data_IF_766588245810
#
_entry.id   IF_766588245810
#
_cell.length_a   1.000
_cell.length_b   1.000
_cell.length_c   1.000
_cell.angle_alpha   90.00
_cell.angle_beta   90.00
_cell.angle_gamma   90.00
#
_symmetry.space_group_name_H-M   'P 1'
#
loop_
_entity.id
_entity.type
_entity.pdbx_description
1 polymer ?
#
# COMPACT_ATOMS: atom_id res chain seq x y z
N UNK A 1 1.53 -8.19 -21.97
CA UNK A 1 2.77 -8.30 -21.78
C UNK A 1 2.85 -6.73 -21.09
N UNK A 2 2.80 -5.47 -21.91
CA UNK A 2 2.50 -4.16 -21.86
C UNK A 2 1.66 -3.54 -20.87
N UNK A 3 0.61 -4.30 -21.81
CA UNK A 3 -1.41 -4.22 -20.71
C UNK A 3 -0.77 -4.58 -19.02
N UNK A 4 0.07 -5.68 -19.22
CA UNK A 4 -0.13 -6.13 -17.73
C UNK A 4 1.17 -5.14 -16.60
N UNK A 5 1.96 -4.57 -17.25
CA UNK A 5 3.08 -3.75 -16.65
C UNK A 5 2.43 -2.05 -16.31
N UNK A 6 1.72 -2.06 -17.44
CA UNK A 6 0.46 -0.49 -17.31
C UNK A 6 -0.40 -0.94 -16.07
N UNK A 7 -1.03 -2.09 -16.25
CA UNK A 7 -2.19 -2.31 -14.87
C UNK A 7 -1.42 -2.56 -13.78
N UNK A 8 -0.34 -2.71 -13.11
CA UNK A 8 0.16 -3.08 -12.06
C UNK A 8 1.08 -2.02 -11.48
N UNK A 9 1.89 -1.15 -12.85
CA UNK A 9 2.51 0.21 -12.13
C UNK A 9 1.00 1.39 -11.64
N UNK A 10 -0.33 1.32 -12.42
CA UNK A 10 -0.83 2.06 -12.10
C UNK A 10 -1.77 2.01 -10.96
N UNK A 11 -1.94 0.81 -10.67
CA UNK A 11 -3.12 0.64 -9.20
C UNK A 11 -1.65 0.87 -8.43
N UNK A 12 -0.28 0.26 -8.39
CA UNK A 12 0.78 0.61 -7.24
C UNK A 12 1.06 2.08 -7.12
N UNK A 13 1.01 2.99 -8.15
CA UNK A 13 1.15 4.33 -8.06
C UNK A 13 -0.60 5.01 -7.24
N UNK A 14 -1.13 4.33 -7.73
CA UNK A 14 -2.79 4.87 -6.76
C UNK A 14 -2.44 4.07 -5.88
N UNK A 15 -1.94 3.39 -5.25
CA UNK A 15 -1.64 3.25 -3.72
C UNK A 15 -0.01 4.05 -3.03
N UNK A 16 0.89 3.92 -4.22
CA UNK A 16 1.62 4.89 -3.49
C UNK A 16 0.64 6.39 -3.15
N UNK A 17 -0.20 7.04 -4.05
CA UNK A 17 -0.76 8.29 -3.59
C UNK A 17 -1.60 7.91 -2.34
N UNK A 18 -2.70 7.35 -2.18
CA UNK A 18 -3.00 6.66 -1.02
C UNK A 18 -1.85 6.46 0.61
N UNK A 19 -1.01 6.03 0.09
CA UNK A 19 0.23 5.83 1.26
C UNK A 19 0.40 6.83 1.54
N UNK A 20 0.84 7.94 0.59
CA UNK A 20 1.42 9.17 1.02
C UNK A 20 0.00 10.14 1.65
N UNK A 21 -1.06 9.84 1.28
CA UNK A 21 -1.78 10.52 1.96
C UNK A 21 -2.25 10.10 3.15
N UNK A 22 -2.23 9.09 3.94
CA UNK A 22 -2.46 8.43 5.08
C UNK A 22 -1.22 8.53 5.95
N UNK A 23 0.10 8.80 5.51
CA UNK A 23 1.61 8.75 6.22
C UNK A 23 1.22 10.37 6.55
N UNK A 24 1.19 11.09 5.56
CA UNK A 24 0.77 12.54 6.15
C UNK A 24 -0.10 13.28 6.92
N UNK A 25 -1.51 12.35 7.01
CA UNK A 25 -2.45 12.09 8.00
C UNK A 25 -2.06 11.82 9.56
N UNK A 26 -1.27 10.68 9.27
CA UNK A 26 -0.07 9.98 10.40
C UNK A 26 0.39 10.77 11.65
N UNK A 27 1.01 11.25 10.64
CA UNK A 27 2.45 12.02 10.71
C UNK A 27 1.72 13.31 11.66
N UNK A 28 0.66 14.07 11.07
CA UNK A 28 -0.57 15.44 11.20
C UNK A 28 -0.77 15.03 12.74
N UNK A 29 -1.45 14.08 12.95
CA UNK A 29 -2.15 13.59 14.31
C UNK A 29 -0.74 13.25 15.22
N UNK A 30 -0.14 12.59 14.94
CA UNK A 30 1.00 12.25 16.09
C UNK A 30 2.21 13.64 16.18
N UNK A 31 1.61 14.54 15.38
CA UNK A 31 2.82 16.18 16.04
C UNK A 31 1.81 16.80 16.98
N UNK A 32 0.13 16.76 16.59
CA UNK A 32 -1.29 17.30 17.29
C UNK A 32 -1.00 16.77 18.75
N UNK A 33 -0.97 15.14 18.77
CA UNK A 33 -0.69 14.08 20.06
C UNK A 33 0.14 14.80 20.77
N UNK A 34 1.74 15.56 20.56
CA UNK A 34 2.76 16.12 21.13
C UNK A 34 3.84 14.88 20.87
N UNK A 35 3.86 14.26 19.95
CA UNK A 35 4.86 12.88 19.96
C UNK A 35 6.22 13.58 19.52
N UNK A 36 7.13 13.47 20.95
CA UNK A 36 8.50 13.87 20.48
C UNK A 36 9.34 13.66 19.62
N UNK A 37 9.36 12.05 19.04
CA UNK A 37 10.05 11.79 17.58
C UNK A 37 9.72 13.05 16.36
N UNK A 38 8.08 13.11 16.42
CA UNK A 38 7.80 13.87 15.55
C UNK A 38 7.87 15.12 15.30
N UNK A 39 7.89 15.86 16.57
CA UNK A 39 7.88 17.00 17.02
C UNK A 39 9.59 17.72 16.53
N UNK A 40 10.74 16.51 17.04
CA UNK A 40 12.14 16.72 16.90
C UNK A 40 12.63 16.50 14.84
N UNK A 41 11.52 15.82 14.90
CA UNK A 41 11.98 15.48 13.03
C UNK A 41 11.33 17.02 12.24
N UNK A 42 10.15 17.22 12.82
CA UNK A 42 9.63 18.57 11.99
C UNK A 42 10.23 19.97 12.59
N UNK A 43 10.93 19.75 13.69
CA UNK A 43 11.82 21.51 13.90
C UNK A 43 13.06 20.92 13.29
N UNK A 44 13.56 19.83 13.20
CA UNK A 44 14.95 20.00 12.16
C UNK A 44 14.88 19.89 10.36
N UNK A 45 13.91 19.53 10.37
CA UNK A 45 13.22 19.63 8.49
C UNK A 45 12.22 20.38 8.47
N UNK A 46 12.40 21.27 7.51
CA UNK A 46 11.24 21.99 6.92
C UNK A 46 10.04 20.75 6.39
N UNK A 47 8.66 20.86 6.70
CA UNK A 47 7.36 20.00 6.34
C UNK A 47 7.66 19.34 4.55
N UNK A 48 7.82 20.54 3.99
CA UNK A 48 7.90 20.90 2.40
C UNK A 48 9.06 19.48 1.97
N UNK A 49 10.24 19.31 2.74
CA UNK A 49 11.24 18.67 2.24
C UNK A 49 10.36 17.12 2.57
N UNK A 50 10.25 17.01 4.02
CA UNK A 50 9.72 15.64 4.10
C UNK A 50 8.34 15.06 3.59
N UNK A 51 7.78 15.71 3.09
CA UNK A 51 6.38 15.23 2.35
C UNK A 51 7.47 14.63 0.88
N UNK A 52 7.98 15.84 0.63
CA UNK A 52 8.90 15.45 -0.56
C UNK A 52 9.81 14.47 -1.07
N UNK A 53 10.33 13.78 -0.36
CA UNK A 53 10.70 13.06 0.27
C UNK A 53 10.20 11.65 0.16
N UNK A 54 9.06 11.68 1.15
CA UNK A 54 7.87 10.37 0.84
C UNK A 54 7.21 10.65 -0.71
N UNK A 55 7.14 11.06 -0.95
CA UNK A 55 6.46 11.13 -2.32
C UNK A 55 7.93 10.43 -3.64
N UNK A 56 8.95 10.95 -3.56
CA UNK A 56 9.87 10.64 -4.17
C UNK A 56 10.36 8.97 -3.89
N UNK A 57 10.33 8.66 -2.91
CA UNK A 57 10.92 7.02 -2.47
C UNK A 57 9.47 6.41 -2.96
N UNK A 58 8.19 6.84 -2.59
CA UNK A 58 7.10 6.07 -2.26
C UNK A 58 6.44 5.61 -3.97
N UNK A 59 6.84 6.56 -4.84
CA UNK A 59 5.81 6.56 -6.11
C UNK A 59 6.80 5.46 -6.84
N UNK A 60 8.27 5.62 -6.98
CA UNK A 60 8.71 4.44 -7.89
C UNK A 60 9.04 2.86 -7.01
N UNK A 61 8.66 2.90 -5.64
CA UNK A 61 8.45 1.82 -5.09
C UNK A 61 7.27 0.83 -5.49
N UNK A 62 6.04 1.82 -5.47
CA UNK A 62 4.73 1.17 -5.48
C UNK A 62 4.58 0.92 -6.72
N UNK A 63 5.33 1.79 -7.81
CA UNK A 63 5.04 1.19 -9.18
C UNK A 63 5.99 0.04 -9.23
N UNK A 64 7.19 -0.40 -8.78
CA UNK A 64 7.02 -1.61 -9.06
C UNK A 64 7.09 -2.72 -8.23
N UNK A 65 6.78 -2.47 -7.21
CA UNK A 65 5.22 -3.16 -6.37
C UNK A 65 4.07 -3.74 -7.50
N UNK A 66 3.61 -2.58 -7.61
CA UNK A 66 2.51 -2.98 -8.48
C UNK A 66 3.08 -3.84 -9.61
N UNK A 67 4.04 -3.88 -10.62
CA UNK A 67 4.47 -4.41 -11.54
C UNK A 67 4.47 -6.76 -11.04
N UNK A 68 5.65 -6.30 -9.84
CA UNK A 68 5.86 -7.54 -9.31
C UNK A 68 4.61 -8.25 -8.76
N UNK A 69 3.83 -7.75 -8.14
CA UNK A 69 2.47 -8.52 -8.11
C UNK A 69 1.34 -8.82 -9.13
N UNK A 70 1.51 -7.69 -10.08
CA UNK A 70 0.64 -8.34 -11.57
C UNK A 70 1.66 -9.40 -11.87
N UNK A 71 2.76 -9.58 -11.97
CA UNK A 71 3.66 -10.81 -12.78
C UNK A 71 3.27 -12.04 -11.37
N UNK A 72 3.10 -11.57 -10.16
CA UNK A 72 2.62 -13.05 -9.53
C UNK A 72 1.07 -13.64 -9.52
N UNK A 73 0.29 -12.79 -9.79
CA UNK A 73 -1.03 -13.16 -10.25
C UNK A 73 -1.10 -14.06 -11.42
N UNK A 74 -0.15 -13.17 -12.64
CA UNK A 74 -0.32 -14.41 -13.62
C UNK A 74 -0.02 -16.17 -13.10
N UNK A 75 0.87 -16.21 -12.21
CA UNK A 75 1.59 -17.56 -11.60
C UNK A 75 0.85 -18.36 -10.97
N UNK A 76 -0.80 -17.50 -10.16
CA UNK A 76 -1.40 -18.13 -9.24
C UNK A 76 -2.28 -18.08 -10.32
N UNK A 77 -3.02 -17.98 -11.41
CA UNK A 77 -3.58 -17.79 -12.86
C UNK A 77 -3.47 -19.08 -13.30
N UNK A 78 -2.49 -19.66 -13.78
CA UNK A 78 -1.78 -20.28 -14.78
C UNK A 78 -1.92 -21.87 -13.67
N UNK A 79 -1.70 -21.60 -12.44
CA UNK A 79 -2.13 -22.87 -11.82
C UNK A 79 -3.39 -23.27 -11.22
N UNK A 80 -4.25 -22.10 -10.57
CA UNK A 80 -5.27 -22.22 -10.45
C UNK A 80 -6.43 -20.93 -10.49
N UNK A 81 -7.07 -20.75 -11.19
CA UNK A 81 -7.91 -20.09 -11.55
C UNK A 81 -9.21 -20.18 -11.31
N UNK A 82 -9.13 -19.87 -10.17
CA UNK A 82 -10.69 -20.36 -8.58
C UNK A 82 -10.93 -19.14 -8.69
N UNK A 83 -11.96 -18.32 -9.22
CA UNK A 83 -12.92 -17.26 -9.11
C UNK A 83 -14.31 -16.73 -8.01
N UNK A 84 -14.60 -15.97 -7.54
CA UNK A 84 -15.69 -15.67 -7.20
C UNK A 84 -15.75 -14.19 -7.62
N UNK A 85 -17.09 -13.69 -7.46
CA UNK A 85 -17.90 -12.75 -8.25
C UNK A 85 -17.07 -11.30 -7.59
N UNK A 86 -16.48 -10.50 -8.54
CA UNK A 86 -15.25 -9.66 -8.09
C UNK A 86 -14.04 -10.00 -7.91
N UNK A 87 -13.70 -11.41 -7.22
CA UNK A 87 -12.34 -11.42 -7.05
C UNK A 87 -11.80 -12.79 -7.81
N UNK A 88 -11.22 -12.13 -9.08
CA UNK A 88 -10.87 -12.98 -9.92
C UNK A 88 -10.01 -14.55 -9.39
N UNK A 89 -9.04 -14.47 -8.63
CA UNK A 89 -8.30 -15.53 -8.19
C UNK A 89 -8.42 -15.54 -6.59
N UNK A 90 -9.39 -16.45 -5.81
CA UNK A 90 -9.33 -16.26 -4.12
C UNK A 90 -7.79 -16.77 -3.95
N UNK A 91 -7.17 -17.68 -4.46
CA UNK A 91 -5.93 -18.07 -3.48
C UNK A 91 -4.72 -16.69 -3.65
N UNK A 92 -4.82 -15.94 -4.73
CA UNK A 92 -3.64 -15.04 -5.08
C UNK A 92 -4.23 -13.95 -4.33
N UNK A 93 -5.90 -13.50 -3.85
CA UNK A 93 -5.88 -12.41 -3.10
C UNK A 93 -5.75 -12.91 -1.86
N UNK A 94 -5.86 -14.09 -1.14
CA UNK A 94 -5.61 -14.11 0.26
C UNK A 94 -4.23 -13.72 0.62
N UNK A 95 -3.44 -14.26 -0.26
CA UNK A 95 -2.29 -14.48 -0.70
C UNK A 95 -1.35 -12.74 -0.12
N UNK A 96 -1.81 -12.32 -1.38
CA UNK A 96 -1.91 -10.62 -0.93
C UNK A 96 -2.67 -10.27 0.10
N UNK A 97 -3.43 -10.79 0.43
CA UNK A 97 -4.16 -9.96 2.15
C UNK A 97 -3.58 -10.52 3.13
N UNK A 98 -2.81 -11.73 3.41
CA UNK A 98 -1.84 -12.16 4.38
C UNK A 98 -0.03 -11.64 4.46
N UNK A 99 -0.04 -11.22 3.70
CA UNK A 99 1.60 -11.26 3.08
C UNK A 99 2.00 -9.73 3.92
N UNK A 100 0.83 -8.31 4.19
CA UNK A 100 1.66 -7.61 5.20
C UNK A 100 1.13 -7.49 6.45
N UNK A 101 0.44 -8.44 6.90
CA UNK A 101 -0.14 -8.60 8.34
C UNK A 101 1.22 -8.71 9.42
N UNK A 102 2.26 -9.21 8.98
CA UNK A 102 3.20 -8.62 10.05
C UNK A 102 3.03 -7.13 10.07
N UNK A 103 3.74 -6.49 9.64
CA UNK A 103 3.51 -5.12 9.01
C UNK A 103 3.01 -4.07 9.69
N UNK A 104 1.69 -4.43 9.62
CA UNK A 104 0.07 -4.36 10.18
C UNK A 104 0.53 -4.53 11.77
N UNK A 105 0.29 -5.64 12.05
CA UNK A 105 0.58 -5.99 13.64
C UNK A 105 1.89 -4.88 14.11
N UNK A 106 2.66 -5.26 13.65
CA UNK A 106 3.69 -4.25 14.26
C UNK A 106 3.61 -2.34 14.08
N UNK A 107 2.82 -1.92 13.12
CA UNK A 107 2.41 -0.72 13.17
C UNK A 107 1.44 -0.37 14.05
N UNK A 108 0.54 -0.92 13.97
CA UNK A 108 -0.42 -0.90 15.06
C UNK A 108 0.37 -0.78 16.30
N UNK A 109 0.56 -2.16 16.98
CA UNK A 109 1.92 -1.89 18.59
C UNK A 109 2.67 -0.62 18.28
N UNK A 110 3.24 0.20 17.11
CA UNK A 110 3.59 1.12 17.49
C UNK A 110 2.90 2.33 17.57
N UNK A 111 2.03 2.84 16.57
CA UNK A 111 1.09 3.61 16.11
C UNK A 111 -0.50 3.28 17.07
N UNK A 112 -0.66 2.50 18.54
CA UNK A 112 -1.83 2.67 18.62
C UNK A 112 -2.86 3.55 18.92
N UNK A 113 -2.84 5.20 18.97
CA UNK A 113 -3.52 6.16 19.30
C UNK A 113 -4.26 6.03 17.65
N UNK A 114 -3.33 5.74 16.89
CA UNK A 114 -4.21 6.08 15.59
C UNK A 114 -4.44 4.93 14.42
N UNK A 115 -4.33 3.85 15.08
CA UNK A 115 -4.66 2.41 14.19
C UNK A 115 -5.47 2.45 13.03
N UNK A 116 -6.65 3.18 13.05
CA UNK A 116 -7.70 2.81 12.00
C UNK A 116 -7.42 3.90 11.03
N UNK A 117 -6.29 4.09 10.74
CA UNK A 117 -5.35 4.87 9.87
C UNK A 117 -4.55 4.03 9.19
N UNK A 118 -3.80 2.98 9.54
CA UNK A 118 -2.76 1.74 9.36
C UNK A 118 -3.71 0.71 8.54
N UNK A 119 -4.64 0.55 9.81
CA UNK A 119 -5.86 -0.45 8.98
C UNK A 119 -6.40 -0.02 7.72
N UNK A 120 -6.68 1.39 7.49
CA UNK A 120 -7.14 1.79 6.47
C UNK A 120 -6.39 1.70 5.17
N UNK A 121 -5.35 1.93 5.03
CA UNK A 121 -3.91 1.59 4.45
C UNK A 121 -3.52 0.65 3.83
N UNK A 122 -4.04 -0.82 5.43
CA UNK A 122 -3.73 -2.19 4.72
C UNK A 122 -5.38 -2.37 3.63
N UNK A 123 -6.54 -2.01 4.62
CA UNK A 123 -7.44 -1.70 3.17
C UNK A 123 -7.13 -1.76 1.88
N UNK A 124 -6.48 -0.69 1.84
CA UNK A 124 -6.53 -0.18 0.34
C UNK A 124 -5.62 -0.92 -0.49
N UNK A 125 -4.56 -1.74 0.51
CA UNK A 125 -3.58 -2.06 -0.27
C UNK A 125 -4.38 -3.36 -0.61
N UNK A 126 -5.14 -4.46 0.36
CA UNK A 126 -5.66 -5.38 -0.06
C UNK A 126 -6.57 -5.29 -1.40
N UNK A 127 -7.29 -4.09 -1.36
CA UNK A 127 -7.96 -3.99 -2.56
C UNK A 127 -7.56 -3.81 -3.80
N UNK A 128 -6.54 -2.64 -4.00
CA UNK A 128 -5.62 -2.20 -5.11
C UNK A 128 -4.95 -3.94 -5.27
N UNK A 129 -3.91 -4.42 -4.71
CA UNK A 129 -2.99 -5.42 -5.48
C UNK A 129 -3.63 -6.51 -5.15
N UNK A 130 -4.72 -6.81 -4.68
CA UNK A 130 -4.94 -8.32 -3.92
C UNK A 130 -6.45 -8.56 -5.40
N UNK A 131 -7.55 -7.24 -5.57
CA UNK A 131 -8.51 -7.60 -5.73
C UNK A 131 -8.32 -7.05 -7.79
N UNK A 132 -8.11 -5.52 -7.12
CA UNK A 132 -7.69 -4.65 -8.74
C UNK A 132 -6.91 -4.86 -9.95
N UNK A 133 -6.15 -5.34 -9.26
CA UNK A 133 -4.62 -6.15 -10.37
C UNK A 133 -5.50 -6.78 -11.02
N UNK A 134 -5.87 -8.29 -10.47
CA UNK A 134 -6.17 -9.14 -11.05
C UNK A 134 -7.20 -9.14 -12.43
N UNK A 135 -8.54 -8.14 -11.61
CA UNK A 135 -9.32 -7.15 -12.42
C UNK A 135 -8.99 -6.21 -13.51
N UNK A 136 -7.86 -5.57 -13.76
CA UNK A 136 -7.62 -5.23 -15.05
C UNK A 136 -6.78 -5.94 -16.14
N UNK A 137 -6.31 -6.79 -15.52
CA UNK A 137 -5.14 -8.31 -16.14
C UNK A 137 -6.27 -8.97 -17.20
N UNK A 138 -7.54 -9.26 -16.49
CA UNK A 138 -8.30 -10.28 -17.37
C UNK A 138 -9.27 -9.44 -18.14
#
# INVERSE_FOLDING_TARGET
>A
MLDLIIAGAASGLLFGSFFITFTCLLIFFLYKDGNPVIKKMLESSTPTKFVMSIVIFSNPTFAALGIVFAYIFLLFEEVNSLGLLFVPNIFYTIFVTILPIPILLLSIRVVRSKYWLILSCFFVFSILFGILIPLLII
#
